data_IF_427598144344
#
_entry.id   IF_427598144344
#
_cell.length_a   1.000
_cell.length_b   1.000
_cell.length_c   1.000
_cell.angle_alpha   90.00
_cell.angle_beta   90.00
_cell.angle_gamma   90.00
#
_symmetry.space_group_name_H-M   'P 1'
#
loop_
_entity.id
_entity.type
_entity.pdbx_description
1 polymer ?
#
# COMPACT_ATOMS: atom_id res chain seq x y z
N UNK A 1 23.95 0.28 -2.82
CA UNK A 1 22.83 -0.59 -2.79
C UNK A 1 21.70 -0.19 -3.52
N UNK A 2 21.08 -0.80 -4.51
CA UNK A 2 19.89 -0.72 -5.22
C UNK A 2 18.93 -0.46 -4.03
N UNK A 3 18.18 0.80 -3.67
CA UNK A 3 17.23 0.81 -2.36
C UNK A 3 15.79 -0.11 -2.90
N UNK A 4 15.27 -1.01 -2.03
CA UNK A 4 14.15 -1.15 -2.75
C UNK A 4 12.99 -0.19 -3.19
N UNK A 5 11.77 -0.99 -3.46
CA UNK A 5 10.47 0.01 -4.21
C UNK A 5 9.89 0.68 -3.05
N UNK A 6 10.21 -0.19 -1.96
CA UNK A 6 9.39 0.58 -1.07
C UNK A 6 9.64 1.69 0.32
N UNK A 7 11.03 1.34 0.27
CA UNK A 7 12.24 1.83 0.89
C UNK A 7 12.10 3.40 0.14
N UNK A 8 12.26 3.43 -0.85
CA UNK A 8 11.98 4.80 -2.10
C UNK A 8 10.92 5.12 -1.83
N UNK A 9 9.73 4.70 -2.09
CA UNK A 9 8.44 4.90 -1.68
C UNK A 9 8.38 5.89 -0.70
N UNK A 10 8.60 5.22 0.71
CA UNK A 10 8.65 5.92 1.80
C UNK A 10 9.00 7.06 2.13
N UNK A 11 10.39 7.23 1.38
CA UNK A 11 11.55 8.35 1.17
C UNK A 11 10.74 9.67 0.62
N UNK A 12 10.57 9.24 -0.41
CA UNK A 12 9.58 10.55 -1.26
C UNK A 12 8.05 10.97 -1.15
N UNK A 13 6.98 9.50 -0.75
CA UNK A 13 5.56 9.58 -0.43
C UNK A 13 5.43 10.50 0.27
N UNK A 14 6.18 11.07 1.45
CA UNK A 14 5.51 12.13 2.24
C UNK A 14 5.77 13.57 1.43
N UNK A 15 6.74 13.39 1.38
CA UNK A 15 7.06 14.83 0.41
C UNK A 15 6.53 15.08 -0.97
N UNK A 16 5.71 13.95 -1.62
CA UNK A 16 4.78 14.23 -2.57
C UNK A 16 3.40 14.76 -1.51
N UNK A 17 3.26 14.09 -0.91
CA UNK A 17 1.75 14.45 -0.41
C UNK A 17 1.81 15.92 0.10
N UNK A 18 2.84 16.69 0.16
CA UNK A 18 2.68 18.06 0.45
C UNK A 18 3.07 18.62 -0.62
N UNK A 19 4.12 18.53 -1.69
CA UNK A 19 4.27 19.03 -2.45
C UNK A 19 3.67 18.91 -3.37
N UNK A 20 2.17 18.31 -4.00
CA UNK A 20 1.26 17.83 -5.09
C UNK A 20 -0.14 18.04 -4.48
N UNK A 21 -0.20 18.02 -3.01
CA UNK A 21 -1.70 18.18 -2.54
C UNK A 21 -1.88 19.17 -1.43
N UNK A 22 -0.14 19.83 -0.76
CA UNK A 22 -1.01 20.75 -0.19
C UNK A 22 -1.37 20.46 1.42
N UNK A 23 -0.82 19.04 1.97
CA UNK A 23 -1.58 18.86 2.87
C UNK A 23 -0.26 17.97 4.08
N UNK A 24 0.46 18.14 5.19
CA UNK A 24 1.04 17.80 5.99
C UNK A 24 -0.10 16.36 6.07
N UNK A 25 1.04 15.54 6.05
CA UNK A 25 0.42 13.62 7.40
C UNK A 25 -0.31 14.28 8.36
N UNK A 26 0.05 15.29 8.83
CA UNK A 26 -1.01 15.97 10.04
C UNK A 26 -2.41 16.51 9.92
N UNK A 27 -2.52 16.61 9.27
CA UNK A 27 -3.79 17.11 8.51
C UNK A 27 -4.84 16.19 8.89
N UNK A 28 -4.78 14.97 8.49
CA UNK A 28 -5.49 13.82 8.16
C UNK A 28 -5.18 13.27 9.80
N UNK A 29 -5.99 12.76 9.69
CA UNK A 29 -6.14 11.44 11.34
C UNK A 29 -5.85 10.12 10.80
N UNK A 30 -5.53 9.22 11.48
CA UNK A 30 -5.08 7.59 11.10
C UNK A 30 -5.92 7.12 10.33
N UNK A 31 -7.68 7.63 11.21
CA UNK A 31 -9.01 7.39 10.66
C UNK A 31 -8.85 7.50 9.54
N UNK A 32 -9.01 8.98 8.79
CA UNK A 32 -9.18 9.33 7.19
C UNK A 32 -7.83 8.78 6.61
N UNK A 33 -7.00 8.46 7.26
CA UNK A 33 -5.97 7.71 5.99
C UNK A 33 -6.71 6.18 5.90
N UNK A 34 -7.13 5.45 6.97
CA UNK A 34 -7.44 4.24 7.01
C UNK A 34 -8.82 4.57 6.12
N UNK A 35 -10.10 5.26 6.04
CA UNK A 35 -10.75 5.29 5.36
C UNK A 35 -10.38 5.69 3.83
N UNK A 36 -9.54 6.16 2.91
CA UNK A 36 -9.08 6.22 1.92
C UNK A 36 -8.17 4.95 1.30
N UNK A 37 -7.38 4.23 2.15
CA UNK A 37 -7.02 2.53 1.97
C UNK A 37 -8.50 1.97 1.62
N UNK A 38 -9.25 2.16 2.81
CA UNK A 38 -10.87 1.44 2.08
C UNK A 38 -11.47 1.61 1.26
N UNK A 39 -11.34 2.81 0.34
CA UNK A 39 -11.35 3.74 -0.53
C UNK A 39 -11.19 2.93 -1.93
N UNK A 40 -9.30 3.13 -1.89
CA UNK A 40 -8.85 2.51 -3.16
C UNK A 40 -9.39 0.67 -2.90
N UNK A 41 -8.90 0.16 -1.94
CA UNK A 41 -9.54 -1.39 -2.00
C UNK A 41 -10.79 -1.14 -2.34
N UNK A 42 -11.93 -0.26 -1.85
CA UNK A 42 -13.23 -0.70 -3.09
C UNK A 42 -13.51 -0.33 -4.41
N UNK A 43 -12.28 0.07 -4.84
CA UNK A 43 -11.82 0.32 -6.36
C UNK A 43 -12.00 -0.96 -6.79
N UNK A 44 -10.56 -1.22 -6.07
CA UNK A 44 -10.27 -2.33 -6.85
C UNK A 44 -11.27 -3.66 -6.89
N UNK A 45 -12.10 -4.02 -5.61
CA UNK A 45 -12.83 -4.89 -5.27
C UNK A 45 -14.03 -4.48 -6.60
N UNK A 46 -14.19 -3.40 -6.99
CA UNK A 46 -15.63 -3.13 -8.02
C UNK A 46 -14.81 -3.68 -9.70
N UNK A 47 -13.31 -3.38 -9.72
CA UNK A 47 -12.82 -3.52 -10.94
C UNK A 47 -12.94 -5.09 -10.75
N UNK A 48 -12.05 -5.93 -9.82
CA UNK A 48 -11.88 -7.56 -10.11
C UNK A 48 -13.48 -8.02 -10.24
N UNK A 49 -14.95 -7.51 -9.72
CA UNK A 49 -16.23 -7.44 -9.61
C UNK A 49 -16.50 -7.74 -11.15
N UNK A 50 -16.10 -6.34 -11.75
CA UNK A 50 -16.56 -6.18 -13.37
C UNK A 50 -15.87 -7.43 -14.57
N UNK A 51 -14.66 -7.21 -14.15
CA UNK A 51 -13.76 -8.01 -14.89
C UNK A 51 -14.26 -9.55 -14.97
N UNK A 52 -15.12 -9.89 -13.75
CA UNK A 52 -15.82 -11.48 -13.74
C UNK A 52 -17.25 -11.27 -14.09
N UNK A 53 -17.58 -10.27 -13.92
CA UNK A 53 -19.63 -9.96 -14.62
C UNK A 53 -19.10 -9.88 -15.73
N UNK A 54 -18.27 -9.28 -16.70
CA UNK A 54 -18.30 -8.89 -17.84
C UNK A 54 -17.65 -9.90 -18.89
N UNK A 55 -16.54 -10.60 -18.06
CA UNK A 55 -15.67 -11.56 -18.83
C UNK A 55 -14.66 -10.79 -19.69
N UNK A 56 -14.41 -9.39 -19.26
CA UNK A 56 -12.95 -8.41 -19.73
C UNK A 56 -11.62 -8.56 -19.25
N UNK A 57 -10.72 -8.43 -19.46
CA UNK A 57 -9.51 -8.40 -18.98
C UNK A 57 -9.63 -6.45 -18.38
N UNK A 58 -9.41 -6.69 -16.71
CA UNK A 58 -9.05 -5.28 -16.44
C UNK A 58 -7.98 -5.38 -15.24
N UNK A 59 -6.87 -6.23 -15.79
CA UNK A 59 -5.98 -6.35 -15.03
C UNK A 59 -4.93 -4.94 -14.48
N UNK A 60 -4.84 -3.90 -15.86
CA UNK A 60 -4.46 -2.72 -15.60
C UNK A 60 -4.65 -1.76 -14.47
N UNK A 61 -6.11 -1.98 -14.67
CA UNK A 61 -6.88 -1.21 -13.40
C UNK A 61 -6.89 -1.77 -12.12
N UNK A 62 -7.04 -2.85 -11.99
CA UNK A 62 -6.85 -3.54 -11.14
C UNK A 62 -5.20 -3.31 -10.26
N UNK A 63 -4.61 -3.60 -11.38
CA UNK A 63 -3.05 -3.10 -10.94
C UNK A 63 -2.63 -1.75 -10.50
N UNK A 64 -3.73 -0.59 -11.09
CA UNK A 64 -3.38 0.81 -10.27
C UNK A 64 -4.58 0.73 -9.25
N UNK A 65 -5.10 0.46 -8.80
CA UNK A 65 -5.35 0.30 -7.60
C UNK A 65 -4.90 -0.25 -6.38
N UNK A 66 -4.63 -1.24 -6.63
CA UNK A 66 -3.33 -1.99 -5.95
C UNK A 66 -2.64 -1.50 -5.70
N UNK A 67 -2.00 -0.61 -6.56
CA UNK A 67 -0.47 0.51 -5.80
C UNK A 67 -1.02 1.41 -4.88
N UNK A 68 -2.24 1.94 -5.56
CA UNK A 68 -2.88 3.32 -4.93
C UNK A 68 -3.17 2.42 -3.51
N UNK A 69 -3.51 1.31 -3.00
CA UNK A 69 -3.95 1.17 -1.61
C UNK A 69 -2.16 1.04 -1.28
N UNK A 70 -1.55 0.84 -1.57
CA UNK A 70 0.13 0.28 -1.29
C UNK A 70 0.97 1.92 -0.46
N UNK A 71 0.67 2.75 -1.66
CA UNK A 71 0.71 3.99 -1.97
C UNK A 71 0.29 5.05 -0.46
N UNK A 72 -0.72 4.78 0.06
CA UNK A 72 -1.76 5.05 1.32
C UNK A 72 -1.36 4.02 2.48
N UNK A 73 -1.32 3.30 2.41
CA UNK A 73 -0.82 2.33 3.41
C UNK A 73 0.46 2.78 3.73
N UNK A 74 1.37 3.49 2.63
CA UNK A 74 2.99 4.04 3.13
C UNK A 74 2.51 5.00 4.03
N UNK A 75 1.21 6.18 3.34
CA UNK A 75 1.56 7.16 4.00
C UNK A 75 1.05 7.40 5.62
N UNK A 76 0.44 6.27 5.39
CA UNK A 76 -0.37 5.99 6.88
C UNK A 76 1.02 5.48 7.94
N UNK A 77 1.56 4.92 7.34
CA UNK A 77 2.71 3.82 8.12
C UNK A 77 3.74 5.30 8.46
N UNK A 78 3.79 6.05 7.50
CA UNK A 78 4.83 7.15 7.68
C UNK A 78 3.93 8.50 9.40
N UNK A 79 2.81 8.70 8.82
CA UNK A 79 2.09 9.18 9.74
C UNK A 79 1.95 8.67 11.44
N UNK A 80 1.94 7.50 11.44
CA UNK A 80 2.24 6.23 12.54
C UNK A 80 3.47 5.79 13.12
N UNK A 81 4.41 6.50 12.32
CA UNK A 81 6.02 6.47 13.05
C UNK A 81 6.17 5.00 12.74
N UNK A 82 5.79 3.91 11.56
CA UNK A 82 5.97 2.64 10.87
C UNK A 82 7.01 2.77 10.23
N UNK A 83 7.39 1.67 10.56
CA UNK A 83 8.52 0.85 9.24
C UNK A 83 8.23 0.40 8.62
N UNK A 84 7.22 0.02 7.50
CA UNK A 84 6.55 -0.38 6.71
C UNK A 84 7.22 -1.80 5.84
N UNK A 85 8.70 -1.38 5.26
CA UNK A 85 9.60 -1.96 4.59
C UNK A 85 9.77 -3.28 6.04
N UNK A 86 10.22 -2.91 7.16
CA UNK A 86 10.57 -3.71 8.10
C UNK A 86 9.30 -4.56 7.97
N UNK A 87 8.37 -4.04 8.38
CA UNK A 87 7.19 -5.11 9.18
C UNK A 87 6.60 -5.79 8.04
N UNK A 88 6.98 -5.68 6.84
CA UNK A 88 6.02 -6.45 5.96
C UNK A 88 7.64 -7.61 6.03
N UNK A 89 8.92 -7.41 5.65
CA UNK A 89 10.12 -8.20 5.90
C UNK A 89 9.90 -9.53 7.29
N UNK A 90 9.36 -8.63 8.60
CA UNK A 90 8.88 -9.59 9.53
C UNK A 90 7.67 -10.58 9.41
N UNK A 91 6.68 -10.05 9.02
CA UNK A 91 5.43 -10.63 8.65
C UNK A 91 5.81 -11.72 7.58
N UNK A 92 6.27 -11.11 7.08
CA UNK A 92 6.42 -12.39 5.82
C UNK A 92 7.58 -13.65 6.17
N UNK A 93 8.31 -13.93 6.84
CA UNK A 93 8.98 -14.52 7.32
C UNK A 93 8.69 -15.23 8.68
N UNK A 94 7.80 -14.25 9.25
CA UNK A 94 6.49 -15.17 10.56
C UNK A 94 6.00 -16.30 9.85
N UNK A 95 5.36 -15.96 8.71
CA UNK A 95 4.51 -16.70 8.13
C UNK A 95 5.13 -17.84 7.26
N UNK A 96 6.14 -17.79 6.95
CA UNK A 96 6.51 -18.36 6.25
C UNK A 96 7.29 -19.85 7.17
N UNK A 97 8.02 -19.65 8.69
CA UNK A 97 8.42 -20.33 9.72
C UNK A 97 6.60 -21.07 9.67
N UNK A 98 5.67 -20.41 10.30
CA UNK A 98 4.32 -21.09 10.71
C UNK A 98 3.89 -22.27 9.93
N UNK A 99 4.46 -22.01 8.74
CA UNK A 99 3.92 -22.56 7.22
C UNK A 99 4.92 -23.56 7.11
N UNK A 100 5.99 -23.65 8.03
CA UNK A 100 7.07 -25.02 7.93
C UNK A 100 8.18 -24.80 6.57
N UNK A 101 8.12 -23.54 5.57
CA UNK A 101 8.86 -23.93 4.84
C UNK A 101 10.24 -22.49 5.29
N UNK A 102 10.71 -22.82 4.19
CA UNK A 102 12.13 -21.94 4.40
C UNK A 102 12.59 -21.20 3.01
N UNK A 103 11.62 -19.97 3.16
CA UNK A 103 11.85 -19.29 2.28
C UNK A 103 11.43 -17.75 2.90
N UNK A 104 12.48 -16.72 2.72
CA UNK A 104 12.41 -15.70 3.40
C UNK A 104 12.57 -14.23 2.33
N UNK A 105 12.98 -13.19 2.70
CA UNK A 105 12.70 -12.09 2.32
C UNK A 105 13.83 -11.51 3.83
#
# INVERSE_FOLDING_TARGET
>A
MKTGILESLHEVNEKRSIEAFGFPLADWSEMEWCCAIAGEAGEQINFVKKQRRDEVDLREEIGKEMADVIIYIDLLAARMGIDLPEAIRQKFNEVSGKKGVDIKI
#
